data_IF_465644125615
#
_entry.id   IF_465644125615
#
_cell.length_a   1.000
_cell.length_b   1.000
_cell.length_c   1.000
_cell.angle_alpha   90.00
_cell.angle_beta   90.00
_cell.angle_gamma   90.00
#
_symmetry.space_group_name_H-M   'P 1'
#
loop_
_entity.id
_entity.type
_entity.pdbx_description
1 polymer ?
#
# COMPACT_ATOMS: atom_id res chain seq x y z
N UNK A 1 14.77 -3.47 -15.34
CA UNK A 1 15.27 -2.28 -14.27
C UNK A 1 15.75 -2.76 -12.77
N UNK A 2 15.29 -3.37 -12.17
CA UNK A 2 15.19 -4.00 -11.22
C UNK A 2 15.00 -5.27 -11.18
N UNK A 3 15.55 -6.35 -12.38
CA UNK A 3 15.12 -7.89 -11.80
C UNK A 3 13.67 -8.17 -12.49
N UNK A 4 13.76 -9.84 -12.90
CA UNK A 4 12.48 -10.17 -13.60
C UNK A 4 11.60 -10.28 -12.33
N UNK A 5 9.96 -10.68 -12.92
CA UNK A 5 8.85 -10.81 -12.38
C UNK A 5 9.24 -12.14 -11.20
N UNK A 6 10.27 -13.07 -11.87
CA UNK A 6 10.16 -14.47 -11.08
C UNK A 6 11.99 -14.16 -10.12
N UNK A 7 12.63 -13.13 -10.43
CA UNK A 7 13.60 -13.28 -9.48
C UNK A 7 13.06 -12.57 -8.17
N UNK A 8 11.94 -12.11 -8.01
CA UNK A 8 11.66 -11.36 -6.73
C UNK A 8 10.43 -12.09 -6.41
N UNK A 9 9.53 -12.78 -7.16
CA UNK A 9 9.07 -14.07 -6.28
C UNK A 9 10.05 -14.93 -5.69
N UNK A 10 10.68 -15.55 -6.20
CA UNK A 10 11.90 -16.04 -5.28
C UNK A 10 12.46 -15.51 -4.34
N UNK A 11 12.61 -14.63 -4.38
CA UNK A 11 13.14 -13.57 -3.62
C UNK A 11 12.59 -13.48 -2.26
N UNK A 12 11.42 -13.21 -2.36
CA UNK A 12 9.77 -12.96 -1.78
C UNK A 12 9.43 -14.38 -1.00
N UNK A 13 9.66 -15.80 -1.61
CA UNK A 13 9.70 -17.07 -1.22
C UNK A 13 10.51 -17.48 -0.21
N UNK A 14 11.76 -17.27 0.01
CA UNK A 14 12.88 -17.72 0.67
C UNK A 14 12.27 -16.54 1.61
N UNK A 15 12.38 -15.40 1.80
CA UNK A 15 12.15 -14.74 2.56
C UNK A 15 10.41 -14.98 3.53
N UNK A 16 9.71 -15.30 3.38
CA UNK A 16 8.44 -15.45 3.63
C UNK A 16 8.44 -17.00 3.90
N UNK A 17 8.66 -17.52 3.38
CA UNK A 17 8.98 -19.29 3.72
C UNK A 17 7.51 -20.10 3.14
N UNK A 18 7.02 -19.47 2.13
CA UNK A 18 5.42 -19.63 1.35
C UNK A 18 5.63 -18.76 -0.07
N UNK A 19 5.41 -19.31 -0.98
CA UNK A 19 5.37 -19.04 -2.33
C UNK A 19 4.02 -17.68 -2.35
N UNK A 20 4.77 -16.99 -3.29
CA UNK A 20 3.89 -15.00 -3.23
C UNK A 20 2.82 -15.67 -4.27
N UNK A 21 1.02 -14.94 -3.32
CA UNK A 21 0.03 -14.86 -4.35
C UNK A 21 0.05 -13.88 -5.09
N UNK A 22 -0.11 -14.42 -6.35
CA UNK A 22 0.28 -13.55 -7.66
C UNK A 22 -0.98 -13.33 -8.66
N UNK A 23 -1.91 -14.20 -8.31
CA UNK A 23 -3.39 -14.37 -8.96
C UNK A 23 -4.00 -13.95 -8.65
N UNK A 24 -5.12 -12.82 -9.32
CA UNK A 24 -6.91 -12.41 -8.80
C UNK A 24 -7.55 -13.18 -8.06
N UNK A 25 -7.31 -14.98 -8.72
CA UNK A 25 -7.93 -15.77 -7.74
C UNK A 25 -7.43 -16.30 -6.77
N UNK A 26 -6.42 -16.22 -6.67
CA UNK A 26 -5.56 -16.60 -4.91
C UNK A 26 -5.58 -15.85 -3.84
N UNK A 27 -6.20 -14.19 -4.44
CA UNK A 27 -6.21 -13.14 -3.06
C UNK A 27 -7.59 -13.01 -3.04
N UNK A 28 -8.71 -13.34 -4.08
CA UNK A 28 -10.10 -13.28 -3.27
C UNK A 28 -10.17 -13.93 -2.17
N UNK A 29 -9.88 -15.08 -1.94
CA UNK A 29 -10.50 -16.07 -0.78
C UNK A 29 -9.76 -15.07 0.83
N UNK A 30 -8.88 -13.65 0.61
CA UNK A 30 -8.45 -13.00 1.83
C UNK A 30 -9.96 -12.33 2.68
N UNK A 31 -10.43 -12.11 1.76
CA UNK A 31 -11.89 -11.39 2.28
C UNK A 31 -12.83 -12.39 3.37
N UNK A 32 -12.94 -13.35 2.41
CA UNK A 32 -14.87 -14.16 2.74
C UNK A 32 -13.94 -15.41 3.89
N UNK A 33 -12.37 -15.79 3.96
CA UNK A 33 -11.75 -16.35 5.15
C UNK A 33 -11.41 -15.60 6.12
N UNK A 34 -11.62 -13.89 6.10
CA UNK A 34 -10.82 -13.43 6.86
C UNK A 34 -9.66 -13.56 7.34
N UNK A 35 -8.47 -13.55 5.81
CA UNK A 35 -7.35 -14.18 6.26
C UNK A 35 -6.13 -13.26 7.12
N UNK A 36 -6.34 -12.58 6.98
CA UNK A 36 -5.42 -11.15 7.13
C UNK A 36 -6.24 -10.01 8.19
N UNK A 37 -5.27 -9.74 9.59
CA UNK A 37 -5.46 -8.15 10.51
C UNK A 37 -5.07 -7.45 9.83
N UNK A 38 -4.31 -7.07 9.29
CA UNK A 38 -3.78 -5.75 8.16
C UNK A 38 -3.19 -6.10 6.82
N UNK A 39 -3.77 -4.98 5.54
CA UNK A 39 -2.67 -5.31 4.90
C UNK A 39 -2.26 -4.16 4.11
N UNK A 40 -0.97 -4.42 4.08
CA UNK A 40 0.58 -3.37 3.84
C UNK A 40 0.73 -3.77 2.23
N UNK A 41 0.62 -2.48 1.24
CA UNK A 41 1.07 -2.05 0.60
C UNK A 41 2.30 -1.20 0.02
N UNK A 42 3.78 -1.68 0.08
CA UNK A 42 4.98 -1.48 0.14
C UNK A 42 5.67 -2.00 -0.64
N UNK A 43 6.26 -0.98 -1.84
CA UNK A 43 5.61 0.48 -1.65
C UNK A 43 4.49 0.76 -2.97
N UNK A 44 3.92 1.72 -2.33
CA UNK A 44 2.33 2.05 -3.43
C UNK A 44 2.58 2.77 -4.01
N UNK A 45 2.76 2.66 -5.77
CA UNK A 45 3.16 3.46 -6.61
C UNK A 45 1.90 4.35 -6.88
N UNK A 46 1.99 5.50 -7.77
CA UNK A 46 0.72 6.51 -8.12
C UNK A 46 0.17 5.34 -8.87
N UNK A 47 0.19 4.44 -9.70
CA UNK A 47 -0.50 3.77 -10.56
C UNK A 47 -1.74 2.83 -9.41
N UNK A 48 -1.15 2.21 -8.48
CA UNK A 48 -1.72 1.53 -7.07
C UNK A 48 -3.03 2.68 -6.44
N UNK A 49 -1.95 3.93 -5.97
CA UNK A 49 -2.77 4.55 -5.32
C UNK A 49 -4.52 4.81 -6.26
N UNK A 50 -4.04 5.52 -7.65
CA UNK A 50 -4.90 5.51 -8.22
C UNK A 50 -6.18 4.66 -8.42
N UNK A 51 -5.79 3.03 -8.56
CA UNK A 51 -6.59 2.40 -8.83
C UNK A 51 -7.48 2.18 -7.52
N UNK A 52 -6.76 1.97 -6.28
CA UNK A 52 -7.30 2.05 -4.78
C UNK A 52 -8.67 3.05 -5.03
N UNK A 53 -7.89 4.41 -5.31
CA UNK A 53 -8.72 5.87 -5.11
C UNK A 53 -10.51 5.62 -5.83
N UNK A 54 -9.82 4.64 -6.87
CA UNK A 54 -11.03 4.68 -7.96
C UNK A 54 -11.75 3.19 -7.73
N UNK A 55 -11.62 2.56 -6.74
CA UNK A 55 -12.17 0.99 -6.34
C UNK A 55 -11.36 0.00 -7.82
N UNK A 56 -10.63 0.42 -8.33
CA UNK A 56 -10.56 -0.24 -9.56
C UNK A 56 -9.50 -1.66 -8.81
N UNK A 57 -10.32 -2.89 -8.85
CA UNK A 57 -9.44 -4.29 -8.66
C UNK A 57 -9.01 -4.98 -9.55
N UNK A 58 -8.16 -4.59 -10.73
CA UNK A 58 -7.87 -5.57 -12.18
C UNK A 58 -6.45 -6.16 -11.89
N UNK A 59 -6.21 -6.06 -10.78
CA UNK A 59 -4.79 -7.04 -9.78
C UNK A 59 -4.89 -7.56 -8.90
N UNK A 60 -3.78 -8.11 -8.48
CA UNK A 60 -4.13 -9.05 -7.37
C UNK A 60 -3.83 -8.16 -5.97
N UNK A 61 -2.85 -7.25 -6.11
CA UNK A 61 -2.89 -5.94 -4.63
C UNK A 61 -3.99 -5.56 -4.59
N UNK A 62 -4.96 -5.22 -5.85
CA UNK A 62 -5.79 -4.05 -5.60
C UNK A 62 -7.32 -5.38 -5.07
N UNK A 63 -7.02 -6.34 -5.70
CA UNK A 63 -8.41 -7.07 -5.41
C UNK A 63 -8.08 -7.62 -4.22
N UNK A 64 -7.00 -7.81 -3.56
CA UNK A 64 -6.64 -8.41 -1.99
C UNK A 64 -6.71 -6.93 -1.23
N UNK A 65 -6.82 -5.73 -1.93
CA UNK A 65 -7.08 -4.91 -0.63
C UNK A 65 -8.80 -4.29 -0.84
N UNK A 66 -9.19 -4.47 -2.29
CA UNK A 66 -10.96 -5.10 -1.95
C UNK A 66 -11.78 -6.02 -1.28
N UNK A 67 -10.79 -7.10 -1.53
CA UNK A 67 -11.22 -8.19 -0.48
C UNK A 67 -10.90 -8.15 1.07
N UNK A 68 -10.13 -7.14 1.28
CA UNK A 68 -9.71 -6.98 2.51
C UNK A 68 -10.88 -5.79 3.53
N UNK A 69 -10.99 -4.91 2.61
CA UNK A 69 -11.58 -3.71 3.22
C UNK A 69 -13.44 -4.19 3.57
N UNK A 70 -13.81 -5.64 2.85
CA UNK A 70 -14.72 -6.07 3.24
C UNK A 70 -15.25 -6.23 4.39
N UNK A 71 -14.10 -6.44 5.86
CA UNK A 71 -14.05 -7.02 6.98
C UNK A 71 -13.88 -5.99 7.56
N UNK A 72 -13.75 -4.54 7.30
CA UNK A 72 -13.85 -3.46 7.69
C UNK A 72 -12.07 -3.24 8.48
N UNK A 73 -11.27 -4.07 7.85
CA UNK A 73 -9.69 -4.16 8.85
C UNK A 73 -8.63 -3.07 7.62
N UNK A 74 -7.82 -2.66 8.40
CA UNK A 74 -6.92 -2.03 7.69
C UNK A 74 -6.30 -2.28 6.78
N UNK A 75 -6.27 -1.36 5.72
CA UNK A 75 -5.29 -1.41 4.58
C UNK A 75 -4.05 0.24 4.98
N UNK A 76 -2.78 -0.28 5.05
CA UNK A 76 -1.48 0.74 5.64
C UNK A 76 -1.21 0.92 4.07
N UNK A 77 -0.80 2.00 3.86
CA UNK A 77 -0.13 2.57 2.14
C UNK A 77 1.15 3.68 1.97
N UNK A 78 2.20 2.55 1.88
CA UNK A 78 3.46 3.24 2.20
C UNK A 78 3.74 3.70 0.55
N UNK A 79 3.60 4.92 0.31
CA UNK A 79 3.64 5.91 -0.84
C UNK A 79 4.89 5.78 -0.96
N UNK A 80 5.17 5.43 -2.68
CA UNK A 80 6.39 5.74 -3.03
C UNK A 80 5.56 5.60 -4.85
N UNK A 81 5.96 7.59 -5.03
CA UNK A 81 5.90 7.63 -6.62
C UNK A 81 6.23 9.25 -7.05
N UNK A 82 6.46 9.82 -7.92
CA UNK A 82 7.08 10.67 -8.55
C UNK A 82 6.33 11.64 -9.00
N UNK A 83 4.32 12.00 -9.00
CA UNK A 83 3.82 12.38 -9.19
C UNK A 83 2.64 12.84 -7.74
N UNK A 84 3.30 12.41 -6.80
CA UNK A 84 2.77 12.62 -5.65
C UNK A 84 1.92 13.68 -4.86
N UNK A 85 2.87 15.10 -5.49
CA UNK A 85 2.17 16.73 -5.28
C UNK A 85 2.10 17.03 -6.60
N UNK A 86 1.29 16.04 -7.41
CA UNK A 86 0.89 16.08 -9.03
C UNK A 86 -0.51 15.49 -9.35
N UNK A 87 -0.15 14.42 -10.27
CA UNK A 87 -1.45 13.65 -10.36
C UNK A 87 -2.11 12.90 -9.42
N UNK A 88 -1.11 12.20 -8.57
CA UNK A 88 -1.18 11.37 -7.46
C UNK A 88 -1.76 11.73 -6.77
N UNK A 89 -2.01 12.90 -6.28
CA UNK A 89 -1.96 14.02 -5.52
C UNK A 89 -3.65 13.91 -4.97
N UNK A 90 -4.46 14.27 -5.59
CA UNK A 90 -6.02 13.97 -5.65
C UNK A 90 -6.40 12.21 -5.14
N UNK A 91 -5.31 11.49 -5.61
CA UNK A 91 -5.86 10.22 -5.23
C UNK A 91 -5.52 9.80 -3.92
N UNK A 92 -4.07 10.16 -3.17
CA UNK A 92 -3.57 10.53 -1.77
C UNK A 92 -5.20 11.24 -0.87
N UNK A 93 -5.63 12.16 -1.33
CA UNK A 93 -6.80 12.89 -0.77
C UNK A 93 -7.73 12.17 -0.86
N UNK A 94 -8.11 11.16 -1.71
CA UNK A 94 -9.52 10.55 -1.78
C UNK A 94 -9.41 9.38 -0.95
N UNK A 95 -8.16 9.09 -0.62
CA UNK A 95 -7.91 7.38 0.21
C UNK A 95 -7.68 8.50 1.93
N UNK A 96 -7.30 9.73 2.10
CA UNK A 96 -6.95 9.99 3.30
C UNK A 96 -8.52 10.43 4.17
N UNK A 97 -9.53 10.74 3.13
CA UNK A 97 -11.05 10.56 3.24
C UNK A 97 -11.75 9.62 3.65
N UNK A 98 -11.09 8.23 3.30
CA UNK A 98 -11.55 6.84 3.19
C UNK A 98 -11.38 6.21 4.80
N UNK A 99 -12.53 5.48 5.18
CA UNK A 99 -12.08 4.21 6.25
C UNK A 99 -11.07 3.43 6.38
N UNK A 100 -10.56 2.73 6.77
CA UNK A 100 -9.43 1.90 7.25
C UNK A 100 -8.33 1.84 6.04
N UNK A 101 -8.06 3.35 5.80
CA UNK A 101 -6.62 3.38 5.41
C UNK A 101 -6.14 4.18 5.70
N UNK A 102 -4.78 3.65 6.13
CA UNK A 102 -3.62 4.62 6.94
C UNK A 102 -2.59 4.41 6.19
N UNK A 103 -1.64 5.71 6.60
CA UNK A 103 -0.54 5.91 5.53
C UNK A 103 1.10 5.90 6.75
N UNK A 104 1.94 5.17 6.31
CA UNK A 104 3.43 5.31 6.47
C UNK A 104 3.85 6.65 6.40
N UNK A 105 4.11 7.32 7.58
CA UNK A 105 4.61 9.09 7.80
C UNK A 105 5.23 8.46 5.84
N UNK A 106 5.40 9.90 5.36
CA UNK A 106 5.87 10.15 3.87
C UNK A 106 6.09 11.93 3.83
N UNK A 107 7.34 11.84 3.24
CA UNK A 107 7.55 13.20 2.65
C UNK A 107 8.25 13.51 1.55
N UNK A 108 9.08 14.56 0.80
CA UNK A 108 9.60 14.81 -0.17
C UNK A 108 11.15 13.98 0.22
N UNK A 109 11.68 13.05 -1.07
CA UNK A 109 12.55 12.53 -1.21
C UNK A 109 13.69 13.52 -1.64
N UNK A 110 13.81 14.27 -2.70
CA UNK A 110 14.76 15.16 -3.80
C UNK A 110 13.52 16.57 -3.92
N UNK A 111 13.24 17.33 -2.90
CA UNK A 111 12.55 18.80 -3.65
C UNK A 111 13.54 19.44 -4.30
N UNK A 112 14.48 19.51 -4.78
CA UNK A 112 15.13 20.18 -5.54
C UNK A 112 15.25 19.44 -7.03
N UNK A 113 15.17 18.46 -6.90
CA UNK A 113 15.51 17.17 -8.08
C UNK A 113 14.12 17.01 -8.78
N UNK A 114 13.23 16.64 -7.61
CA UNK A 114 12.04 15.93 -8.12
C UNK A 114 10.89 16.79 -6.96
N UNK A 115 10.27 18.00 -7.92
CA UNK A 115 9.76 18.28 -6.75
C UNK A 115 8.32 18.19 -6.19
N UNK A 116 7.97 16.93 -7.00
CA UNK A 116 6.11 16.25 -6.89
C UNK A 116 6.56 14.68 -6.11
N UNK A 117 7.56 14.67 -6.23
CA UNK A 117 7.73 13.22 -6.06
C UNK A 117 7.82 13.12 -4.32
N UNK A 118 6.86 11.91 -3.90
CA UNK A 118 6.75 11.55 -2.56
C UNK A 118 7.12 10.02 -1.78
N UNK A 119 7.70 10.19 -0.65
CA UNK A 119 8.35 8.42 -0.61
C UNK A 119 7.92 8.02 0.81
N UNK A 120 7.23 7.36 1.42
CA UNK A 120 7.04 6.80 2.46
C UNK A 120 8.09 6.27 3.62
N UNK A 121 8.61 7.23 4.64
CA UNK A 121 9.72 6.23 5.61
C UNK A 121 9.22 4.61 6.40
N UNK A 122 9.40 4.02 5.15
CA UNK A 122 9.77 2.70 5.41
C UNK A 122 10.24 2.40 6.61
N UNK A 123 11.23 2.87 7.84
CA UNK A 123 11.13 2.51 8.97
C UNK A 123 10.31 2.40 9.85
N UNK A 124 9.39 3.33 9.56
CA UNK A 124 7.95 3.43 9.83
C UNK A 124 6.77 2.49 10.42
N UNK A 125 7.33 1.52 8.85
CA UNK A 125 6.15 0.44 8.42
C UNK A 125 5.83 -0.22 9.94
N UNK A 126 6.82 -0.61 11.32
CA UNK A 126 5.87 -1.42 12.27
C UNK A 126 4.97 -0.29 13.19
N UNK A 127 6.08 0.29 13.32
CA UNK A 127 4.70 1.66 14.71
C UNK A 127 4.04 1.96 13.78
N UNK A 128 3.61 2.19 12.27
CA UNK A 128 2.18 2.32 11.73
C UNK A 128 1.35 1.33 11.38
N UNK A 129 1.96 0.35 11.47
CA UNK A 129 1.20 -0.88 11.40
C UNK A 129 0.45 -1.14 12.64
N UNK A 130 0.82 -1.04 14.37
CA UNK A 130 0.60 -0.96 15.22
C UNK A 130 -0.35 0.15 15.24
N UNK A 131 -0.41 1.45 15.01
CA UNK A 131 -1.76 2.53 15.24
C UNK A 131 -2.81 1.99 14.02
N UNK A 132 -2.55 1.48 12.72
CA UNK A 132 -3.43 1.02 11.96
C UNK A 132 -4.57 0.05 12.46
N UNK A 133 -3.74 -0.64 13.14
CA UNK A 133 -4.40 -2.22 13.87
C UNK A 133 -5.54 -1.41 15.23
N UNK A 134 -4.79 -0.92 15.78
CA UNK A 134 -5.53 0.43 17.01
C UNK A 134 -6.93 1.26 16.42
N UNK A 135 -6.54 1.56 15.26
CA UNK A 135 -7.71 2.09 14.33
C UNK A 135 -7.31 3.70 14.12
N UNK A 136 -5.70 3.87 14.24
CA UNK A 136 -5.62 5.20 14.71
C UNK A 136 -3.97 5.20 13.18
N UNK A 137 -4.55 6.94 12.92
CA UNK A 137 -3.29 6.89 11.82
C UNK A 137 -1.80 7.93 12.66
N UNK A 138 -0.84 7.04 13.09
CA UNK A 138 0.52 7.78 13.26
C UNK A 138 0.45 9.00 12.87
N UNK A 139 1.51 9.92 14.06
CA UNK A 139 1.76 11.27 13.79
C UNK A 139 2.98 11.25 13.54
N UNK A 140 3.80 12.47 13.14
CA UNK A 140 3.28 13.14 11.96
C UNK A 140 3.37 12.27 10.88
N UNK A 141 2.03 12.59 10.03
CA UNK A 141 1.80 12.23 8.85
C UNK A 141 2.96 12.60 7.90
N UNK A 142 2.95 13.97 7.58
CA UNK A 142 3.79 14.42 6.95
C UNK A 142 5.06 14.79 7.45
N UNK A 143 6.28 14.42 6.83
CA UNK A 143 7.57 14.64 7.18
C UNK A 143 8.28 15.33 6.60
#
# INVERSE_FOLDING_TARGET
RFGTAEHWKRKLEEICGCPPLHLISQVEPIGPKRLLDILVIAPCTGNTLAKLAHSIADGPVTMAAKSHLRNGRPVLVAVSTNDGLSGAGENIGRLLARKHYYFVPFGQDDPLKKPTSLIADFAQIPQAMEGALAGQQIQPMLL
#
